data_IF_258970460845
#
_entry.id   IF_258970460845
#
_cell.length_a   1.000
_cell.length_b   1.000
_cell.length_c   1.000
_cell.angle_alpha   90.00
_cell.angle_beta   90.00
_cell.angle_gamma   90.00
#
_symmetry.space_group_name_H-M   'P 1'
#
loop_
_entity.id
_entity.type
_entity.pdbx_description
1 polymer ?
#
# COMPACT_ATOMS: atom_id res chain seq x y z
N UNK A 1 20.76 -14.42 27.43
CA UNK A 1 21.26 -14.72 26.07
C UNK A 1 20.20 -14.36 25.32
N UNK A 2 20.45 -13.32 24.26
CA UNK A 2 19.80 -12.68 23.28
C UNK A 2 18.98 -13.96 22.44
N UNK A 3 18.08 -13.91 22.39
CA UNK A 3 17.88 -15.18 21.31
C UNK A 3 17.94 -14.79 20.06
N UNK A 4 18.61 -15.86 19.03
CA UNK A 4 18.86 -15.68 17.96
C UNK A 4 17.57 -15.68 17.00
N UNK A 5 16.82 -16.26 17.21
CA UNK A 5 15.68 -16.19 16.88
C UNK A 5 15.14 -14.57 16.04
N UNK A 6 14.70 -14.66 14.88
CA UNK A 6 14.93 -13.22 14.09
C UNK A 6 13.23 -12.84 14.35
N UNK A 7 12.13 -12.66 15.13
CA UNK A 7 10.86 -13.28 15.33
C UNK A 7 11.11 -12.28 17.34
N UNK A 8 10.45 -11.31 16.82
CA UNK A 8 9.71 -10.96 18.23
C UNK A 8 8.66 -11.44 18.82
N UNK A 9 8.36 -12.65 19.66
CA UNK A 9 7.27 -13.20 19.91
C UNK A 9 7.04 -12.64 21.62
N UNK A 10 7.74 -11.46 22.02
CA UNK A 10 7.95 -11.24 23.76
C UNK A 10 6.71 -10.19 23.65
N UNK A 11 6.70 -9.17 22.84
CA UNK A 11 6.09 -7.89 22.59
C UNK A 11 6.10 -7.09 24.08
N UNK A 12 4.95 -6.49 24.41
CA UNK A 12 5.00 -5.47 25.59
C UNK A 12 4.52 -6.48 26.88
N UNK A 13 4.51 -7.70 27.03
CA UNK A 13 4.09 -8.39 27.70
C UNK A 13 2.89 -8.02 28.33
N UNK A 14 2.12 -8.06 29.88
CA UNK A 14 0.82 -8.02 30.31
C UNK A 14 0.95 -6.37 30.37
N UNK A 15 2.03 -5.26 30.14
CA UNK A 15 2.07 -3.78 30.02
C UNK A 15 1.78 -3.50 29.20
N UNK A 16 1.40 -3.19 27.99
CA UNK A 16 1.43 -2.51 26.87
C UNK A 16 1.89 -1.18 27.41
N UNK A 17 2.72 0.04 26.05
CA UNK A 17 3.05 1.32 26.77
C UNK A 17 1.68 2.32 26.19
N UNK A 18 1.82 3.26 27.01
CA UNK A 18 0.27 4.44 26.70
C UNK A 18 1.21 5.29 25.63
N UNK A 19 0.44 5.16 24.40
CA UNK A 19 0.88 5.82 23.54
C UNK A 19 0.85 7.36 22.76
N UNK A 20 0.41 7.67 24.30
CA UNK A 20 0.53 9.41 24.37
C UNK A 20 -0.71 10.31 23.19
N UNK A 21 -1.17 9.61 23.11
CA UNK A 21 -1.88 10.36 21.40
C UNK A 21 -2.33 12.01 21.91
N UNK A 22 -2.31 12.42 20.42
CA UNK A 22 -1.99 13.76 20.91
C UNK A 22 -3.74 13.75 21.31
N UNK A 23 -4.15 15.39 21.90
CA UNK A 23 -5.43 15.53 23.04
C UNK A 23 -5.72 14.84 23.54
N UNK A 24 -5.03 13.84 24.48
CA UNK A 24 -5.51 12.47 25.36
C UNK A 24 -6.34 12.15 24.81
N UNK A 25 -6.03 11.93 23.42
CA UNK A 25 -7.28 10.67 22.79
C UNK A 25 -7.04 9.32 22.97
N UNK A 26 -8.07 8.54 22.90
CA UNK A 26 -7.91 6.87 23.65
C UNK A 26 -7.87 6.20 22.70
N UNK A 27 -7.80 6.71 21.24
CA UNK A 27 -8.16 5.69 20.02
C UNK A 27 -7.56 7.03 19.13
N UNK A 28 -6.61 6.23 18.29
CA UNK A 28 -6.23 7.23 16.73
C UNK A 28 -6.93 6.10 15.61
N UNK A 29 -7.93 6.61 14.86
CA UNK A 29 -8.16 5.90 13.91
C UNK A 29 -7.63 6.77 12.33
N UNK A 30 -7.20 5.74 11.23
CA UNK A 30 -6.91 5.96 10.09
C UNK A 30 -7.86 5.17 9.08
N UNK A 31 -8.63 6.04 8.19
CA UNK A 31 -9.27 5.50 6.92
C UNK A 31 -8.47 5.48 6.14
N UNK A 32 -8.17 4.16 5.43
CA UNK A 32 -7.50 3.94 4.30
C UNK A 32 -8.13 3.21 3.16
N UNK A 33 -7.59 4.09 1.71
CA UNK A 33 -8.94 3.80 0.66
C UNK A 33 -7.15 3.26 -0.47
N UNK A 34 -7.43 1.82 -0.39
CA UNK A 34 -6.50 0.89 -1.82
C UNK A 34 -6.90 2.04 -3.04
N UNK A 35 -5.86 2.32 -3.96
CA UNK A 35 -6.04 2.47 -5.55
C UNK A 35 -5.46 1.31 -6.10
N UNK A 36 -5.68 0.34 -6.86
CA UNK A 36 -4.89 -0.19 -7.37
C UNK A 36 -5.34 -0.51 -8.63
N UNK A 37 -6.99 0.01 -9.03
CA UNK A 37 -7.37 -0.80 -10.19
C UNK A 37 -6.86 0.14 -11.25
N UNK A 38 -6.62 -1.03 -12.38
CA UNK A 38 -5.79 -0.61 -14.04
C UNK A 38 -4.25 -0.80 -13.39
N UNK A 39 -4.06 -1.26 -12.06
CA UNK A 39 -2.81 -1.32 -11.98
C UNK A 39 -2.06 -3.56 -12.00
N UNK A 40 -2.91 -3.71 -11.65
CA UNK A 40 -3.24 -5.53 -11.19
C UNK A 40 -2.79 -6.34 -12.79
N UNK A 41 -2.34 -7.87 -12.19
CA UNK A 41 -2.28 -8.14 -13.55
C UNK A 41 -3.28 -8.73 -14.77
N UNK A 42 -2.59 -8.30 -16.07
CA UNK A 42 -3.89 -8.00 -16.98
C UNK A 42 -3.29 -8.73 -18.27
N UNK A 43 -3.83 -9.67 -19.06
CA UNK A 43 -3.14 -10.07 -20.22
C UNK A 43 -2.80 -8.66 -21.21
N UNK A 44 -3.57 -7.61 -21.21
CA UNK A 44 -2.92 -6.54 -21.92
C UNK A 44 -1.42 -5.69 -21.41
N UNK A 45 -1.21 -6.24 -20.13
CA UNK A 45 0.23 -5.88 -19.86
C UNK A 45 1.27 -7.10 -19.69
N UNK A 46 0.67 -7.93 -20.42
CA UNK A 46 1.91 -9.06 -20.78
C UNK A 46 1.67 -9.97 -19.31
N UNK A 47 1.57 -10.06 -18.82
CA UNK A 47 1.46 -10.75 -17.62
C UNK A 47 0.69 -12.43 -17.44
N UNK A 48 0.05 -12.64 -18.57
CA UNK A 48 -0.43 -13.46 -19.36
C UNK A 48 -1.86 -14.52 -18.57
N UNK A 49 -2.61 -13.55 -17.38
CA UNK A 49 -3.86 -13.85 -17.33
C UNK A 49 -4.22 -12.63 -16.37
N UNK A 50 -5.52 -12.90 -16.48
CA UNK A 50 -6.46 -11.82 -15.74
C UNK A 50 -6.14 -11.48 -14.22
N UNK A 51 -6.01 -10.84 -13.53
CA UNK A 51 -5.99 -11.17 -11.80
C UNK A 51 -7.75 -11.13 -11.11
N UNK A 52 -8.21 -11.76 -10.76
CA UNK A 52 -9.38 -12.29 -9.92
C UNK A 52 -9.01 -12.20 -8.66
N UNK A 53 -8.17 -12.17 -7.83
CA UNK A 53 -7.99 -11.96 -7.00
C UNK A 53 -8.44 -11.47 -5.86
N UNK A 54 -9.42 -10.97 -4.30
CA UNK A 54 -10.15 -10.08 -3.80
C UNK A 54 -11.15 -9.53 -4.61
N UNK A 55 -11.56 -10.08 -5.52
CA UNK A 55 -12.87 -9.88 -6.11
C UNK A 55 -13.69 -10.94 -5.66
N UNK A 56 -15.51 -10.73 -6.28
CA UNK A 56 -16.07 -12.02 -5.84
C UNK A 56 -16.02 -13.06 -6.44
N UNK A 57 -15.06 -13.64 -7.10
CA UNK A 57 -14.90 -14.71 -8.10
C UNK A 57 -13.47 -14.94 -7.36
N UNK A 58 -13.54 -16.35 -6.59
CA UNK A 58 -12.95 -17.13 -5.46
C UNK A 58 -11.32 -17.03 -6.40
N UNK A 59 -11.31 -17.49 -7.96
CA UNK A 59 -10.76 -17.62 -9.10
C UNK A 59 -11.09 -17.50 -10.42
N UNK A 60 -10.27 -17.22 -11.30
CA UNK A 60 -10.97 -17.20 -12.73
C UNK A 60 -11.05 -18.25 -13.00
N UNK A 61 -11.66 -19.00 -13.84
CA UNK A 61 -11.87 -19.94 -14.64
C UNK A 61 -11.57 -19.91 -16.17
N UNK A 62 -10.55 -18.98 -16.03
CA UNK A 62 -10.31 -18.34 -17.94
C UNK A 62 -9.15 -19.15 -17.96
N UNK A 63 -8.47 -19.60 -19.22
CA UNK A 63 -7.33 -20.26 -19.51
C UNK A 63 -6.07 -19.42 -19.40
N UNK A 64 -4.89 -19.52 -18.88
CA UNK A 64 -3.84 -18.76 -18.88
C UNK A 64 -3.55 -18.42 -20.30
N UNK A 65 -3.59 -16.90 -20.71
CA UNK A 65 -3.27 -16.23 -22.13
C UNK A 65 -4.35 -15.59 -22.36
N UNK A 66 -5.89 -15.61 -21.79
CA UNK A 66 -6.66 -15.50 -22.39
C UNK A 66 -7.29 -14.17 -21.23
N UNK A 67 -7.97 -13.61 -21.39
CA UNK A 67 -8.45 -12.05 -20.53
C UNK A 67 -10.03 -12.59 -19.79
N UNK A 68 -9.97 -12.23 -18.71
CA UNK A 68 -11.04 -12.97 -17.87
C UNK A 68 -11.75 -11.48 -17.92
N UNK A 69 -12.98 -11.25 -18.69
CA UNK A 69 -13.25 -10.08 -18.69
C UNK A 69 -14.88 -9.77 -17.62
N UNK A 70 -15.02 -10.75 -17.06
CA UNK A 70 -16.01 -10.73 -15.68
C UNK A 70 -14.77 -9.95 -14.62
N UNK A 71 -13.76 -10.64 -14.45
CA UNK A 71 -12.71 -9.94 -13.28
C UNK A 71 -12.22 -8.45 -13.30
N UNK A 72 -11.92 -8.32 -15.20
CA UNK A 72 -11.62 -7.22 -15.10
C UNK A 72 -12.53 -5.75 -14.97
N UNK A 73 -13.77 -6.17 -15.18
CA UNK A 73 -15.03 -5.38 -15.22
C UNK A 73 -15.54 -5.02 -13.53
N UNK A 74 -14.99 -6.08 -12.48
CA UNK A 74 -15.29 -5.64 -11.58
C UNK A 74 -14.27 -4.70 -10.89
N UNK A 75 -12.82 -4.53 -11.52
CA UNK A 75 -11.44 -3.87 -10.95
C UNK A 75 -12.02 -2.25 -11.48
N UNK A 76 -12.77 -2.06 -13.17
CA UNK A 76 -12.85 -1.41 -13.50
C UNK A 76 -14.26 -0.50 -12.46
N UNK A 77 -15.20 -1.36 -11.94
CA UNK A 77 -16.09 -0.83 -11.20
C UNK A 77 -15.69 0.01 -10.08
N UNK A 78 -14.29 -0.21 -9.67
CA UNK A 78 -13.70 0.31 -8.51
C UNK A 78 -13.35 1.70 -9.10
N UNK A 79 -12.49 1.76 -10.04
CA UNK A 79 -11.87 3.00 -10.27
C UNK A 79 -12.96 3.85 -11.14
N UNK A 80 -14.02 3.40 -11.84
CA UNK A 80 -14.97 4.49 -12.72
C UNK A 80 -16.50 4.57 -11.51
N UNK A 81 -16.50 4.17 -10.45
CA UNK A 81 -17.82 4.25 -9.50
C UNK A 81 -17.46 4.12 -7.94
N UNK A 82 -16.70 2.88 -7.29
CA UNK A 82 -16.69 3.00 -6.66
C UNK A 82 -15.45 3.41 -5.73
N UNK A 83 -14.33 4.31 -6.27
CA UNK A 83 -13.63 5.58 -5.95
C UNK A 83 -14.23 6.62 -5.47
N UNK A 84 -15.38 7.24 -6.59
CA UNK A 84 -15.87 8.36 -6.18
C UNK A 84 -17.22 8.17 -5.71
N UNK A 85 -17.56 7.08 -5.18
CA UNK A 85 -18.83 6.93 -3.93
C UNK A 85 -17.85 7.13 -2.57
N UNK A 86 -17.11 6.68 -2.28
CA UNK A 86 -16.31 6.85 -1.27
C UNK A 86 -15.34 7.86 -1.46
N UNK A 87 -14.76 8.84 -2.20
CA UNK A 87 -14.55 10.37 -2.03
C UNK A 87 -15.53 10.84 -2.00
N UNK A 88 -16.48 11.41 -2.38
CA UNK A 88 -17.99 11.95 -1.80
C UNK A 88 -18.44 11.84 -0.64
N UNK A 89 -17.95 10.93 0.39
CA UNK A 89 -18.48 10.02 1.40
C UNK A 89 -17.62 10.98 2.60
N UNK A 90 -16.51 10.27 2.10
CA UNK A 90 -15.00 11.10 3.05
C UNK A 90 -15.26 12.82 3.23
N UNK A 91 -15.35 13.21 1.88
CA UNK A 91 -15.40 14.75 1.88
C UNK A 91 -16.90 15.45 2.75
N UNK A 92 -17.71 14.76 2.38
CA UNK A 92 -19.03 15.19 2.87
C UNK A 92 -19.35 14.98 4.54
N UNK A 93 -18.01 14.44 5.04
CA UNK A 93 -17.82 13.96 6.34
C UNK A 93 -17.02 14.36 6.99
N UNK A 94 -15.96 15.04 6.29
CA UNK A 94 -14.91 16.01 6.60
C UNK A 94 -13.31 15.22 7.10
N UNK A 95 -13.69 13.76 6.51
CA UNK A 95 -12.71 12.95 7.34
C UNK A 95 -11.09 12.40 6.55
N UNK A 96 -10.21 13.05 7.48
CA UNK A 96 -9.01 12.60 6.55
C UNK A 96 -9.12 11.06 6.02
N UNK A 97 -8.05 10.91 5.02
CA UNK A 97 -7.92 9.57 4.63
C UNK A 97 -6.37 9.82 3.90
N UNK A 98 -5.79 8.25 4.60
CA UNK A 98 -4.71 7.77 2.95
C UNK A 98 -4.59 6.87 2.52
N UNK A 99 -5.13 7.31 0.86
CA UNK A 99 -4.54 6.70 -0.16
C UNK A 99 -3.34 5.89 -0.54
N UNK A 100 -3.48 4.28 -0.33
CA UNK A 100 -2.45 3.37 -0.96
C UNK A 100 -2.89 3.12 -1.96
N UNK A 101 -1.58 4.00 -2.98
CA UNK A 101 -1.83 4.15 -4.33
C UNK A 101 -0.56 3.36 -4.78
N UNK A 102 -1.35 2.51 -5.72
CA UNK A 102 -0.36 2.06 -7.21
C UNK A 102 -0.50 2.90 -8.16
N UNK A 103 1.37 3.57 -8.57
CA UNK A 103 1.53 4.67 -9.14
C UNK A 103 0.56 4.39 -10.64
N UNK A 104 1.09 3.30 -11.23
CA UNK A 104 0.21 3.02 -12.62
C UNK A 104 -1.27 3.11 -12.70
N UNK A 105 -2.23 2.67 -11.57
CA UNK A 105 -3.38 2.82 -11.32
C UNK A 105 -3.86 4.47 -11.81
N UNK A 106 -2.63 5.48 -11.10
CA UNK A 106 -2.63 6.66 -11.05
C UNK A 106 -2.96 7.40 -11.76
N UNK A 107 -1.44 6.58 -13.03
CA UNK A 107 -1.57 7.14 -14.31
C UNK A 107 -2.50 6.97 -15.33
N UNK A 108 -3.23 5.49 -14.92
CA UNK A 108 -4.35 5.65 -16.23
C UNK A 108 -5.59 6.64 -15.82
N UNK A 109 -5.70 6.48 -14.83
CA UNK A 109 -6.91 7.81 -13.93
C UNK A 109 -6.16 8.78 -13.74
N UNK A 110 -5.72 9.77 -14.41
CA UNK A 110 -5.75 11.35 -14.25
C UNK A 110 -6.41 11.95 -13.17
N UNK A 111 -7.71 12.09 -13.53
CA UNK A 111 -9.10 12.94 -12.83
C UNK A 111 -9.01 11.87 -11.31
N UNK A 112 -8.76 10.91 -11.16
CA UNK A 112 -8.79 10.02 -9.71
C UNK A 112 -7.45 10.96 -9.22
N UNK A 113 -6.30 10.64 -9.68
CA UNK A 113 -5.00 11.29 -9.43
C UNK A 113 -5.11 13.30 -8.78
N UNK A 114 -6.08 13.49 -9.86
CA UNK A 114 -6.12 15.22 -9.70
C UNK A 114 -7.51 15.77 -8.37
N UNK A 115 -8.09 14.48 -7.92
CA UNK A 115 -9.36 14.38 -6.93
C UNK A 115 -8.81 14.18 -5.61
N UNK A 116 -7.94 13.35 -5.66
CA UNK A 116 -7.30 13.07 -4.35
C UNK A 116 -5.96 14.36 -4.52
N UNK A 117 -5.12 15.08 -4.65
CA UNK A 117 -4.69 15.28 -4.51
C UNK A 117 -5.08 17.14 -3.94
N UNK A 118 -6.63 17.42 -5.06
CA UNK A 118 -7.18 18.39 -4.30
C UNK A 118 -7.83 18.53 -3.33
N UNK A 119 -8.41 17.01 -3.40
CA UNK A 119 -8.95 16.96 -1.25
C UNK A 119 -7.83 16.75 -0.15
N UNK A 120 -6.67 16.99 -0.45
CA UNK A 120 -5.43 16.83 0.37
C UNK A 120 -4.94 15.49 1.18
N UNK A 121 -5.38 14.62 0.35
CA UNK A 121 -5.60 13.30 0.98
C UNK A 121 -3.98 12.58 1.31
N UNK A 122 -3.55 12.23 2.33
CA UNK A 122 -2.26 11.77 1.58
C UNK A 122 -1.93 10.20 1.41
N UNK A 123 -0.73 10.06 0.58
CA UNK A 123 -0.27 9.33 -0.15
C UNK A 123 0.76 8.51 0.71
N UNK A 124 0.50 7.06 0.80
CA UNK A 124 1.27 6.04 1.18
C UNK A 124 1.44 5.24 -0.33
N UNK A 125 2.69 4.85 -0.71
CA UNK A 125 3.06 4.03 -2.20
C UNK A 125 2.35 2.80 -1.73
N UNK A 126 1.96 2.21 -3.16
CA UNK A 126 1.18 0.69 -2.42
C UNK A 126 1.95 -0.16 -3.86
N UNK A 127 3.29 0.79 -4.05
CA UNK A 127 3.84 -0.03 -5.44
C UNK A 127 3.80 0.90 -7.06
N UNK A 128 4.61 0.54 -7.98
CA UNK A 128 4.24 0.60 -9.19
C UNK A 128 3.08 -0.18 -9.79
N UNK A 129 2.94 -1.34 -9.27
CA UNK A 129 1.95 -1.97 -9.87
C UNK A 129 1.31 -3.40 -8.94
N UNK A 130 0.51 -3.41 -8.80
CA UNK A 130 -0.51 -4.36 -7.88
C UNK A 130 0.01 -5.57 -7.99
N UNK A 131 1.49 -5.73 -7.29
CA UNK A 131 1.89 -7.23 -7.66
C UNK A 131 2.74 -7.59 -6.43
N UNK A 132 3.06 -8.89 -6.04
CA UNK A 132 3.54 -9.22 -4.81
C UNK A 132 5.30 -9.23 -4.99
N UNK A 133 6.12 -8.66 -4.34
CA UNK A 133 7.02 -8.20 -4.14
C UNK A 133 8.14 -8.95 -3.64
N UNK A 134 7.49 -10.15 -2.91
CA UNK A 134 8.23 -11.44 -2.48
C UNK A 134 8.56 -12.25 -3.82
N UNK A 135 8.01 -11.94 -5.21
CA UNK A 135 8.08 -12.69 -6.54
C UNK A 135 8.83 -11.78 -7.17
N UNK A 136 9.55 -10.75 -7.09
CA UNK A 136 10.25 -9.96 -7.64
C UNK A 136 11.77 -9.86 -6.85
N UNK A 137 12.81 -10.23 -8.05
CA UNK A 137 14.16 -10.18 -8.00
C UNK A 137 14.59 -8.88 -7.19
N UNK A 138 15.44 -9.14 -6.45
CA UNK A 138 15.77 -7.14 -5.84
C UNK A 138 16.14 -6.58 -6.70
N UNK A 139 16.42 -6.27 -8.01
CA UNK A 139 16.55 -5.28 -8.75
C UNK A 139 15.65 -5.13 -9.28
N UNK A 140 14.46 -5.62 -9.36
CA UNK A 140 12.77 -5.67 -10.28
C UNK A 140 11.72 -4.99 -9.09
N UNK A 141 12.62 -5.03 -7.93
CA UNK A 141 11.96 -4.65 -6.78
C UNK A 141 12.33 -3.10 -6.59
N UNK A 142 14.11 -3.11 -6.82
CA UNK A 142 13.99 -1.15 -6.88
C UNK A 142 13.73 -0.43 -7.63
N UNK A 143 13.75 -1.53 -8.97
CA UNK A 143 12.82 -0.88 -9.99
C UNK A 143 11.58 -0.37 -9.93
N UNK A 144 10.61 -1.33 -9.30
CA UNK A 144 9.57 -0.95 -8.89
C UNK A 144 9.56 0.45 -8.10
N UNK A 145 9.91 0.08 -7.05
CA UNK A 145 9.88 1.10 -5.88
C UNK A 145 10.71 2.80 -6.64
N UNK A 146 11.39 2.51 -7.19
CA UNK A 146 11.86 3.80 -8.32
C UNK A 146 11.23 4.67 -8.87
N UNK A 147 10.39 3.84 -9.77
CA UNK A 147 9.06 4.12 -10.81
C UNK A 147 8.00 4.42 -9.81
N UNK A 148 7.41 3.87 -9.21
CA UNK A 148 6.53 4.60 -8.27
C UNK A 148 6.85 6.00 -7.71
N UNK A 149 8.00 6.18 -6.75
CA UNK A 149 8.21 6.85 -6.16
C UNK A 149 8.19 8.34 -7.34
N UNK A 150 8.66 8.16 -8.48
CA UNK A 150 8.88 9.26 -9.43
C UNK A 150 7.61 9.29 -9.88
N UNK A 151 6.60 8.76 -10.44
CA UNK A 151 5.32 8.94 -10.69
C UNK A 151 4.72 9.48 -10.14
N UNK A 152 4.27 8.80 -8.58
CA UNK A 152 3.68 9.73 -7.59
C UNK A 152 4.62 10.61 -6.91
N UNK A 153 5.83 11.55 -7.18
CA UNK A 153 6.09 12.86 -6.90
C UNK A 153 5.18 13.68 -8.14
N UNK A 154 5.91 13.09 -8.96
CA UNK A 154 5.17 13.89 -10.75
C UNK A 154 4.06 14.76 -10.61
N UNK A 155 2.88 13.20 -9.84
CA UNK A 155 1.15 13.79 -9.69
C UNK A 155 0.95 14.68 -8.27
N UNK A 156 1.60 14.20 -7.37
CA UNK A 156 1.49 14.94 -5.90
C UNK A 156 2.41 16.03 -5.78
N UNK A 157 3.62 16.57 -6.40
CA UNK A 157 4.29 17.50 -6.26
C UNK A 157 5.11 17.03 -5.26
N UNK A 158 5.37 16.35 -4.49
CA UNK A 158 6.18 15.32 -3.61
C UNK A 158 6.28 13.95 -3.33
N UNK A 159 7.47 13.23 -3.16
CA UNK A 159 7.61 11.97 -2.61
C UNK A 159 6.38 11.72 -1.73
N UNK A 160 5.88 10.30 -1.90
CA UNK A 160 5.31 9.50 -0.61
C UNK A 160 6.17 8.94 0.40
N UNK A 161 6.07 9.56 1.52
CA UNK A 161 6.60 9.44 2.90
C UNK A 161 5.62 8.08 3.11
N UNK A 162 5.06 7.43 3.20
CA UNK A 162 4.64 5.82 3.66
C UNK A 162 4.70 4.96 2.22
N UNK A 163 5.14 3.46 2.64
CA UNK A 163 5.05 2.20 2.01
C UNK A 163 4.19 1.35 2.44
N UNK A 164 3.30 0.59 1.39
CA UNK A 164 2.44 -0.91 1.51
C UNK A 164 2.69 -1.43 0.79
N UNK A 165 3.05 -2.67 1.11
CA UNK A 165 3.07 -3.97 -0.14
C UNK A 165 1.61 -4.57 -0.19
N UNK A 166 1.42 -5.27 -1.93
CA UNK A 166 0.33 -6.41 -1.86
C UNK A 166 0.82 -7.79 -1.19
N UNK A 167 -0.31 -7.57 -0.13
CA UNK A 167 -0.48 -9.09 0.74
C UNK A 167 1.28 -8.87 1.66
N UNK A 168 2.05 -8.56 1.15
CA UNK A 168 3.66 -8.89 1.68
C UNK A 168 4.19 -8.29 1.49
N UNK A 169 5.46 -7.81 1.79
CA UNK A 169 7.20 -7.61 1.16
C UNK A 169 7.76 -8.84 1.15
N UNK A 170 8.82 -8.40 0.24
CA UNK A 170 10.11 -9.47 -0.03
C UNK A 170 10.69 -8.90 1.78
N UNK A 171 11.91 -10.25 1.48
CA UNK A 171 12.77 -9.97 2.70
C UNK A 171 14.11 -8.78 2.28
N UNK A 172 13.87 -8.00 1.08
CA UNK A 172 14.60 -6.88 1.06
C UNK A 172 13.78 -5.88 0.84
N UNK A 173 12.92 -5.62 0.38
CA UNK A 173 11.78 -4.46 1.00
C UNK A 173 11.80 -2.96 1.86
N UNK A 174 12.14 -3.77 2.95
CA UNK A 174 12.65 -2.59 3.90
C UNK A 174 13.73 -1.80 3.90
N UNK A 175 14.96 -2.58 3.60
CA UNK A 175 15.88 -2.19 3.45
C UNK A 175 16.21 -1.36 1.85
N UNK A 176 15.51 -1.96 1.03
CA UNK A 176 15.49 -0.89 -0.48
C UNK A 176 14.49 0.22 -0.33
N UNK A 177 13.45 0.40 0.73
CA UNK A 177 13.07 1.59 1.68
C UNK A 177 13.85 3.03 1.91
N UNK A 178 14.65 2.23 2.78
CA UNK A 178 15.54 2.74 3.51
C UNK A 178 16.72 3.12 2.56
N UNK A 179 17.11 2.58 1.74
CA UNK A 179 18.52 2.72 1.35
C UNK A 179 18.18 3.93 -0.40
N UNK A 180 16.60 3.67 -0.48
CA UNK A 180 15.94 5.30 -1.32
C UNK A 180 15.79 6.04 -0.78
N UNK A 181 15.64 6.51 0.78
CA UNK A 181 15.67 7.49 1.05
C UNK A 181 14.23 8.59 1.43
N UNK A 182 13.45 7.88 0.44
CA UNK A 182 12.23 8.68 0.62
C UNK A 182 11.19 8.57 1.28
N UNK A 183 11.18 7.24 2.13
CA UNK A 183 10.25 6.78 3.09
C UNK A 183 10.72 6.95 4.29
N UNK A 184 9.42 7.68 5.07
CA UNK A 184 9.47 7.91 6.07
C UNK A 184 8.91 6.32 7.46
N UNK A 185 7.96 5.46 6.93
CA UNK A 185 7.57 4.54 7.42
C UNK A 185 7.15 3.37 6.56
N UNK A 186 7.08 1.94 6.44
CA UNK A 186 6.27 1.12 6.38
C UNK A 186 5.46 0.88 6.98
N UNK A 187 3.85 -0.06 5.83
CA UNK A 187 3.03 -0.55 6.84
C UNK A 187 2.46 -1.89 6.51
N UNK A 188 3.99 -2.55 6.35
CA UNK A 188 3.23 -3.99 5.91
C UNK A 188 3.47 -4.95 7.22
N UNK A 189 3.92 -4.40 8.21
CA UNK A 189 3.52 -6.05 9.30
C UNK A 189 2.25 -5.82 10.08
N UNK A 190 2.14 -6.51 10.43
CA UNK A 190 0.45 -7.17 11.32
C UNK A 190 0.84 -7.37 12.57
N UNK A 191 1.60 -6.98 13.22
CA UNK A 191 2.79 -7.34 14.62
C UNK A 191 2.06 -6.69 15.79
N UNK A 192 1.41 -5.50 15.36
CA UNK A 192 1.52 -4.51 16.66
C UNK A 192 0.37 -3.71 16.34
N UNK A 193 -0.58 -2.73 17.69
CA UNK A 193 -1.22 -2.44 17.47
C UNK A 193 -0.65 -0.46 17.44
N UNK A 194 0.26 -0.53 17.38
CA UNK A 194 1.21 0.96 17.89
C UNK A 194 2.56 0.83 17.02
N UNK A 195 2.94 1.91 16.22
CA UNK A 195 4.09 2.35 15.41
C UNK A 195 4.93 1.99 16.63
N UNK A 196 6.12 1.82 16.00
CA UNK A 196 7.15 1.55 16.62
C UNK A 196 8.42 1.33 15.70
N UNK A 197 9.68 2.37 16.08
CA UNK A 197 10.89 2.22 15.61
C UNK A 197 11.67 1.30 15.14
N UNK A 198 12.31 0.44 14.21
CA UNK A 198 13.08 -0.23 13.98
C UNK A 198 14.26 -0.29 13.14
N UNK A 199 15.45 -0.49 13.64
CA UNK A 199 16.59 -0.15 13.23
C UNK A 199 17.18 -1.21 12.15
N UNK A 200 17.21 -0.81 10.43
CA UNK A 200 17.80 -0.91 9.31
C UNK A 200 19.02 -0.61 8.91
N UNK A 201 20.12 -1.14 9.15
CA UNK A 201 21.32 -1.33 8.59
C UNK A 201 21.69 0.36 9.19
N UNK A 202 21.64 -0.04 10.44
CA UNK A 202 21.87 1.56 11.17
C UNK A 202 21.24 2.97 10.95
N UNK A 203 20.29 2.73 10.23
CA UNK A 203 19.08 4.13 10.25
C UNK A 203 17.92 3.94 10.96
N UNK A 204 17.40 4.55 11.73
CA UNK A 204 15.88 4.43 12.02
C UNK A 204 14.70 4.57 11.03
N UNK A 205 14.36 3.69 10.99
CA UNK A 205 12.70 3.44 10.46
C UNK A 205 11.34 3.19 10.88
N UNK A 206 10.27 4.06 10.79
CA UNK A 206 10.03 3.89 11.53
C UNK A 206 8.58 2.63 11.13
N UNK A 207 7.91 1.88 11.60
CA UNK A 207 7.01 1.01 11.18
C UNK A 207 5.24 1.26 11.83
N UNK A 208 4.48 1.63 11.04
CA UNK A 208 3.06 1.95 11.23
C UNK A 208 2.38 0.37 11.05
N UNK A 209 2.34 -0.51 11.98
CA UNK A 209 1.73 -1.53 11.91
C UNK A 209 0.26 -1.41 10.96
N UNK A 210 -0.29 -2.45 9.84
CA UNK A 210 -1.64 -2.60 9.33
C UNK A 210 -2.70 -3.41 10.54
N UNK A 211 -3.32 -2.83 11.02
CA UNK A 211 -4.29 -3.22 11.72
C UNK A 211 -5.55 -4.05 11.02
N UNK A 212 -5.51 -5.05 11.07
CA UNK A 212 -6.94 -5.88 10.73
C UNK A 212 -8.37 -6.21 11.40
N UNK A 213 -8.48 -5.71 12.73
CA UNK A 213 -9.40 -5.13 13.72
C UNK A 213 -10.17 -4.16 13.83
#
# INVERSE_FOLDING_TARGET
>A
MASNYPRDLIGYGVTPPDPQWPDSARLAVNFVLNYEEGSEYSVPDGDGFSEASLTEMPQSAVPHGDRDLAAESMFEYGSRVGFWRLLRLFQERDLPVTIFACALALERNPDAAAAIRDAGYDICCHGWRWVEHFKLSEDEERDHIARAVISLSRMFGAPPSGWYCRTGPSVNTRRLLVEHGSFLYDSDPYNDELPYWQTVDGQAHLVVPYSLT
#
